data_IF_556343433541
#
_entry.id   IF_556343433541
#
_cell.length_a   1.000
_cell.length_b   1.000
_cell.length_c   1.000
_cell.angle_alpha   90.00
_cell.angle_beta   90.00
_cell.angle_gamma   90.00
#
_symmetry.space_group_name_H-M   'P 1'
#
loop_
_entity.id
_entity.type
_entity.pdbx_description
1 polymer ?
#
# COMPACT_ATOMS: atom_id res chain seq x y z
N UNK A 1 10.16 20.29 -3.65
CA UNK A 1 9.58 19.79 -4.90
C UNK A 1 9.17 18.11 -4.87
N UNK A 2 8.13 17.41 -4.63
CA UNK A 2 7.71 16.59 -4.36
C UNK A 2 7.43 16.07 -5.82
N UNK A 3 8.74 14.63 -6.42
CA UNK A 3 9.37 13.92 -7.46
C UNK A 3 7.96 13.23 -7.66
N UNK A 4 8.01 12.84 -8.99
CA UNK A 4 6.58 12.04 -9.65
C UNK A 4 6.77 10.53 -8.42
N UNK A 5 5.64 9.86 -8.31
CA UNK A 5 5.47 8.59 -7.65
C UNK A 5 6.24 7.25 -8.25
N UNK A 6 6.77 6.78 -7.43
CA UNK A 6 7.33 5.39 -7.92
C UNK A 6 6.38 4.48 -8.53
N UNK A 7 6.88 3.99 -10.01
CA UNK A 7 6.05 2.94 -10.22
C UNK A 7 6.45 1.95 -9.34
N UNK A 8 5.89 0.75 -9.21
CA UNK A 8 6.52 -0.58 -8.49
C UNK A 8 5.97 -1.31 -9.65
N UNK A 9 6.89 -2.14 -9.83
CA UNK A 9 6.69 -3.83 -10.74
C UNK A 9 6.75 -5.07 -10.01
N UNK A 10 5.64 -5.75 -9.98
CA UNK A 10 5.62 -6.82 -9.35
C UNK A 10 6.78 -7.82 -9.51
N UNK A 11 7.25 -8.34 -8.40
CA UNK A 11 7.94 -9.59 -7.95
C UNK A 11 7.05 -10.36 -7.01
N UNK A 12 6.25 -11.50 -7.84
CA UNK A 12 5.51 -12.29 -6.56
C UNK A 12 5.97 -13.62 -6.38
N UNK A 13 6.23 -13.91 -4.98
CA UNK A 13 7.11 -15.04 -4.20
C UNK A 13 5.99 -15.70 -3.71
N UNK A 14 5.44 -16.73 -4.19
CA UNK A 14 4.70 -17.56 -3.21
C UNK A 14 5.79 -18.65 -2.76
N UNK A 15 5.38 -18.92 -1.61
CA UNK A 15 5.77 -19.96 -0.28
C UNK A 15 4.46 -20.74 0.04
N UNK A 16 4.64 -22.04 -0.28
CA UNK A 16 4.05 -23.36 -0.44
C UNK A 16 4.12 -24.68 -0.25
N UNK A 17 3.37 -25.93 -0.10
CA UNK A 17 4.33 -26.98 0.15
C UNK A 17 4.58 -27.35 1.29
N UNK A 18 4.17 -26.61 3.01
CA UNK A 18 5.13 -26.90 4.06
C UNK A 18 4.93 -28.24 4.90
N UNK A 19 6.12 -28.88 5.29
CA UNK A 19 5.78 -30.50 6.12
C UNK A 19 6.24 -30.01 7.08
N UNK A 20 6.00 -31.50 7.67
CA UNK A 20 6.23 -31.05 9.25
C UNK A 20 7.97 -31.78 9.94
N UNK A 21 9.05 -31.71 8.66
CA UNK A 21 10.00 -31.50 8.73
C UNK A 21 10.45 -30.29 8.84
N UNK A 22 9.72 -29.28 7.65
CA UNK A 22 10.01 -27.94 7.83
C UNK A 22 10.43 -27.19 6.47
N UNK A 23 10.57 -28.55 5.97
CA UNK A 23 10.69 -28.21 4.27
C UNK A 23 9.53 -27.89 3.85
N UNK A 24 9.76 -26.62 2.90
CA UNK A 24 8.71 -25.81 1.64
C UNK A 24 9.01 -25.47 0.42
N UNK A 25 8.26 -25.17 -0.15
CA UNK A 25 8.56 -24.72 -1.81
C UNK A 25 8.80 -22.90 -1.95
N UNK A 26 9.32 -21.94 -2.35
CA UNK A 26 9.58 -21.04 -2.72
C UNK A 26 10.02 -20.64 -4.35
N UNK A 27 8.85 -19.65 -4.85
CA UNK A 27 8.77 -19.47 -6.29
C UNK A 27 8.44 -18.48 -6.60
N UNK A 28 8.84 -17.68 -8.33
CA UNK A 28 8.45 -16.69 -8.55
C UNK A 28 7.22 -16.55 -9.25
N UNK A 29 5.94 -16.09 -9.59
CA UNK A 29 4.95 -16.43 -10.49
C UNK A 29 4.52 -15.48 -11.24
N UNK A 30 4.64 -15.57 -12.26
CA UNK A 30 4.32 -14.50 -13.42
C UNK A 30 5.05 -13.73 -13.90
N UNK A 31 4.91 -13.04 -14.65
CA UNK A 31 6.84 -12.20 -15.68
C UNK A 31 7.17 -10.99 -14.46
N UNK A 32 8.16 -10.99 -14.42
CA UNK A 32 8.88 -9.87 -13.53
C UNK A 32 9.97 -9.38 -14.67
N UNK A 33 10.57 -7.96 -14.23
CA UNK A 33 11.35 -7.09 -15.34
C UNK A 33 12.50 -7.89 -15.17
N UNK A 34 12.81 -8.81 -14.26
CA UNK A 34 14.27 -9.67 -14.88
C UNK A 34 13.78 -10.64 -15.27
N UNK A 35 12.74 -11.60 -16.13
CA UNK A 35 12.18 -12.71 -16.81
C UNK A 35 10.98 -13.29 -15.73
N UNK A 36 10.82 -14.82 -16.00
CA UNK A 36 10.17 -15.72 -15.58
C UNK A 36 10.88 -16.86 -14.99
N UNK A 37 9.98 -17.46 -14.22
CA UNK A 37 10.58 -18.73 -13.27
C UNK A 37 9.60 -19.56 -13.88
N UNK A 38 9.71 -21.19 -13.86
CA UNK A 38 9.07 -21.89 -14.15
C UNK A 38 8.57 -22.33 -13.17
N UNK A 39 7.02 -23.04 -13.38
CA UNK A 39 6.91 -24.14 -11.51
C UNK A 39 7.67 -24.98 -11.74
N UNK A 40 8.36 -25.54 -11.88
CA UNK A 40 9.06 -27.09 -12.08
C UNK A 40 10.98 -26.58 -11.45
N UNK A 41 10.85 -24.88 -11.76
CA UNK A 41 12.14 -24.78 -11.13
C UNK A 41 11.88 -24.17 -9.22
N UNK A 42 10.86 -24.40 -8.87
CA UNK A 42 10.91 -23.87 -7.43
C UNK A 42 11.67 -24.68 -6.66
N UNK A 43 12.17 -23.51 -5.42
CA UNK A 43 13.58 -23.78 -4.72
C UNK A 43 12.77 -24.84 -3.54
N UNK A 44 13.44 -25.91 -3.26
CA UNK A 44 13.06 -26.07 -1.63
C UNK A 44 14.07 -25.80 -0.41
N UNK A 45 13.38 -24.97 0.80
CA UNK A 45 14.09 -24.18 1.29
C UNK A 45 13.87 -25.48 3.09
N UNK A 46 14.51 -25.38 3.80
CA UNK A 46 14.13 -25.61 5.11
C UNK A 46 13.78 -24.69 6.30
N UNK A 47 12.67 -24.50 7.10
CA UNK A 47 12.81 -23.36 7.87
C UNK A 47 12.69 -24.76 9.25
N UNK A 48 13.58 -24.64 10.21
CA UNK A 48 14.04 -24.45 11.40
C UNK A 48 13.68 -23.52 12.41
N UNK A 49 12.91 -23.83 12.74
CA UNK A 49 12.15 -22.90 14.23
C UNK A 49 13.25 -22.34 15.13
N UNK A 50 14.05 -23.97 15.46
CA UNK A 50 15.25 -23.30 16.72
C UNK A 50 16.26 -22.32 15.98
N UNK A 51 16.73 -22.08 14.64
CA UNK A 51 17.46 -21.24 14.29
C UNK A 51 17.06 -19.60 14.54
N UNK A 52 16.03 -19.82 14.82
CA UNK A 52 15.34 -17.75 14.74
C UNK A 52 14.87 -17.92 15.93
N UNK A 53 14.80 -18.66 17.12
CA UNK A 53 13.49 -18.26 17.87
C UNK A 53 14.58 -17.21 19.24
N UNK A 54 15.54 -17.67 18.90
CA UNK A 54 16.42 -16.77 20.32
C UNK A 54 16.79 -15.36 19.32
N UNK A 55 16.60 -15.49 18.28
CA UNK A 55 16.68 -14.19 17.35
C UNK A 55 15.12 -13.34 17.74
N UNK A 56 14.46 -14.05 17.07
CA UNK A 56 13.10 -13.33 17.26
C UNK A 56 12.73 -12.73 18.80
N UNK A 57 12.50 -13.89 19.72
CA UNK A 57 12.87 -13.45 20.75
C UNK A 57 13.60 -12.38 21.27
N UNK A 58 14.14 -11.97 21.23
CA UNK A 58 15.84 -10.89 21.36
C UNK A 58 14.59 -9.59 20.61
N UNK A 59 14.45 -9.40 19.43
CA UNK A 59 13.48 -9.03 18.51
C UNK A 59 12.37 -8.32 18.99
N UNK A 60 11.82 -9.06 19.78
CA UNK A 60 10.50 -9.33 20.40
C UNK A 60 10.28 -8.17 21.80
N UNK A 61 11.48 -8.55 22.55
CA UNK A 61 12.09 -7.87 23.83
C UNK A 61 12.78 -6.35 23.73
N UNK A 62 12.57 -6.16 22.36
CA UNK A 62 13.81 -5.10 22.02
C UNK A 62 14.99 -5.21 22.37
N UNK A 63 15.78 -6.44 22.35
CA UNK A 63 16.87 -6.84 22.98
C UNK A 63 17.98 -7.26 21.50
N UNK A 64 17.74 -6.53 20.76
CA UNK A 64 18.56 -7.90 19.57
C UNK A 64 19.47 -6.27 18.80
N UNK A 65 20.69 -6.82 19.10
CA UNK A 65 21.99 -5.74 19.01
C UNK A 65 21.78 -5.66 17.22
N UNK A 66 22.32 -5.06 17.18
CA UNK A 66 22.92 -4.67 15.44
C UNK A 66 23.36 -5.66 14.68
N UNK A 67 24.12 -6.77 15.34
CA UNK A 67 24.60 -7.38 14.54
C UNK A 67 23.64 -8.63 14.46
N UNK A 68 22.77 -8.98 15.26
CA UNK A 68 22.01 -9.72 15.48
C UNK A 68 20.53 -9.76 14.58
N UNK A 69 20.33 -8.05 14.31
CA UNK A 69 19.67 -7.77 13.15
C UNK A 69 19.97 -8.52 11.98
N UNK A 70 21.38 -7.92 11.41
CA UNK A 70 22.19 -8.85 10.46
C UNK A 70 22.00 -9.82 9.93
N UNK A 71 22.04 -11.16 11.22
CA UNK A 71 22.00 -12.43 11.90
C UNK A 71 20.76 -12.63 11.30
N UNK A 72 19.39 -12.10 11.48
CA UNK A 72 17.86 -12.42 11.39
C UNK A 72 18.20 -12.30 10.28
N UNK A 73 18.51 -10.92 9.58
CA UNK A 73 17.63 -10.42 8.15
C UNK A 73 18.18 -11.08 7.29
N UNK A 74 19.81 -11.96 7.32
CA UNK A 74 20.31 -13.07 6.09
C UNK A 74 19.87 -14.38 6.45
N UNK A 75 19.29 -14.43 7.35
CA UNK A 75 18.77 -15.94 7.14
C UNK A 75 16.76 -15.89 6.80
N UNK A 76 16.69 -14.62 6.98
CA UNK A 76 15.33 -14.63 6.53
C UNK A 76 15.29 -14.65 5.46
N UNK A 77 16.48 -13.76 4.45
CA UNK A 77 16.88 -13.81 3.36
C UNK A 77 16.97 -15.04 2.34
N UNK A 78 17.44 -15.60 3.10
CA UNK A 78 17.99 -17.37 2.89
C UNK A 78 16.71 -18.00 2.91
N UNK A 79 15.51 -17.80 3.46
CA UNK A 79 14.39 -18.44 3.15
C UNK A 79 13.40 -17.87 2.27
N UNK A 80 13.62 -16.88 2.27
CA UNK A 80 12.52 -15.91 1.08
C UNK A 80 13.50 -15.82 -0.73
N UNK A 81 14.70 -15.56 -0.98
CA UNK A 81 15.50 -15.79 -1.98
C UNK A 81 16.69 -16.42 -1.96
N UNK A 82 16.39 -18.13 -1.99
CA UNK A 82 17.32 -18.74 -2.30
C UNK A 82 17.30 -19.11 -3.70
N UNK A 83 18.36 -19.62 -4.21
CA UNK A 83 19.12 -19.81 -5.60
C UNK A 83 18.67 -18.72 -6.88
N UNK A 84 17.41 -19.35 -8.12
CA UNK A 84 16.93 -19.16 -8.75
C UNK A 84 16.11 -18.10 -8.42
N UNK A 85 15.12 -17.84 -7.39
CA UNK A 85 14.64 -16.61 -6.93
C UNK A 85 15.20 -15.53 -6.21
N UNK A 86 16.58 -15.87 -5.82
CA UNK A 86 17.37 -14.61 -5.75
C UNK A 86 17.84 -14.24 -6.90
N UNK A 87 18.54 -15.05 -7.79
CA UNK A 87 19.27 -14.41 -9.35
C UNK A 87 18.07 -13.62 -9.65
N UNK A 88 16.62 -14.16 -9.80
CA UNK A 88 15.44 -13.07 -10.66
C UNK A 88 15.79 -12.00 -9.83
N UNK A 89 15.46 -11.86 -8.22
CA UNK A 89 15.20 -11.01 -7.79
C UNK A 89 16.51 -9.45 -8.06
N UNK A 90 17.64 -9.94 -8.47
CA UNK A 90 18.69 -9.43 -8.32
C UNK A 90 18.75 -8.90 -10.25
N UNK A 91 18.23 -9.68 -10.96
CA UNK A 91 17.84 -9.53 -12.24
C UNK A 91 16.88 -8.37 -12.53
N UNK A 92 15.81 -8.77 -11.82
CA UNK A 92 14.32 -7.52 -12.02
C UNK A 92 15.23 -5.91 -11.49
N UNK A 93 15.94 -5.98 -10.48
CA UNK A 93 16.23 -4.77 -10.02
C UNK A 93 17.81 -4.01 -10.59
N UNK A 94 18.23 -4.59 -11.45
CA UNK A 94 19.07 -4.16 -12.58
C UNK A 94 18.38 -4.12 -13.68
N UNK A 95 17.08 -4.48 -14.40
CA UNK A 95 16.36 -3.83 -15.02
C UNK A 95 15.55 -3.14 -15.04
N UNK A 96 15.43 -2.42 -13.32
CA UNK A 96 14.11 -1.27 -12.98
C UNK A 96 15.06 -0.03 -13.77
N UNK A 97 13.69 1.04 -15.03
CA UNK A 97 13.99 2.06 -14.93
C UNK A 97 14.51 3.15 -14.16
N UNK A 98 14.89 4.30 -14.49
CA UNK A 98 14.54 5.26 -13.72
C UNK A 98 13.02 5.69 -13.18
N UNK A 99 12.72 5.97 -11.90
CA UNK A 99 11.33 6.12 -11.44
C UNK A 99 10.72 4.94 -11.37
N UNK A 100 11.41 3.63 -10.92
CA UNK A 100 10.66 2.65 -10.71
C UNK A 100 11.72 1.50 -9.91
N UNK A 101 10.54 1.57 -9.10
CA UNK A 101 10.38 0.20 -7.96
C UNK A 101 10.22 -1.45 -8.06
N UNK A 102 10.67 -2.21 -7.42
CA UNK A 102 10.45 -3.75 -7.52
C UNK A 102 9.32 -3.75 -6.35
N UNK A 103 8.33 -4.00 -6.30
CA UNK A 103 7.46 -4.55 -5.25
C UNK A 103 7.86 -6.27 -5.05
N UNK A 104 7.67 -6.68 -3.89
CA UNK A 104 7.86 -8.17 -3.45
C UNK A 104 6.62 -8.44 -3.13
N UNK A 105 6.05 -8.98 -3.39
CA UNK A 105 4.54 -9.39 -3.15
C UNK A 105 4.40 -10.96 -2.67
N UNK A 106 4.43 -11.10 -1.00
CA UNK A 106 4.67 -11.81 -0.71
C UNK A 106 3.35 -12.62 -0.47
N UNK A 107 3.10 -14.26 -1.48
CA UNK A 107 2.13 -14.94 -0.89
C UNK A 107 2.79 -16.23 -0.25
N UNK A 108 2.38 -16.14 1.48
CA UNK A 108 2.36 -17.10 1.95
C UNK A 108 1.60 -18.14 2.80
N UNK A 109 1.23 -18.89 2.18
CA UNK A 109 -0.26 -20.11 2.56
C UNK A 109 0.44 -20.65 4.12
N UNK A 110 1.47 -21.35 4.61
CA UNK A 110 1.80 -21.73 6.02
C UNK A 110 1.87 -20.55 6.93
N UNK A 111 0.80 -20.62 7.89
CA UNK A 111 0.75 -19.54 8.75
C UNK A 111 2.46 -19.35 9.55
N UNK A 112 3.05 -20.75 9.90
CA UNK A 112 4.28 -20.24 10.51
C UNK A 112 5.15 -19.50 10.08
N UNK A 113 5.15 -19.80 8.38
CA UNK A 113 5.79 -18.55 7.75
C UNK A 113 5.51 -17.73 7.45
N UNK A 114 4.08 -16.78 7.66
CA UNK A 114 3.96 -15.90 7.30
C UNK A 114 3.66 -14.88 8.44
N UNK A 115 3.94 -15.13 9.92
CA UNK A 115 4.62 -15.08 11.20
C UNK A 115 5.57 -14.56 11.67
N UNK A 116 6.55 -14.78 10.24
CA UNK A 116 7.92 -14.46 10.46
C UNK A 116 8.07 -13.08 9.81
N UNK A 117 9.10 -11.98 10.33
CA UNK A 117 9.10 -10.56 10.29
C UNK A 117 9.38 -9.72 9.01
N UNK A 118 9.32 -10.38 7.92
CA UNK A 118 10.22 -10.25 6.73
C UNK A 118 10.73 -8.86 6.11
N UNK A 119 9.91 -8.19 6.83
CA UNK A 119 10.21 -6.71 6.83
C UNK A 119 11.98 -6.64 7.21
N UNK A 120 12.55 -7.60 8.33
CA UNK A 120 13.82 -7.11 8.24
C UNK A 120 14.86 -8.21 7.50
N UNK A 121 14.45 -8.45 6.35
CA UNK A 121 15.06 -9.06 5.46
C UNK A 121 16.62 -8.08 4.91
N UNK A 122 17.76 -9.13 4.92
CA UNK A 122 18.76 -8.46 4.66
C UNK A 122 19.34 -8.71 3.85
N UNK A 123 19.66 -8.38 2.05
CA UNK A 123 20.33 -9.00 1.20
C UNK A 123 21.62 -7.43 0.60
N UNK A 124 22.74 -8.33 1.18
CA UNK A 124 23.97 -7.70 1.19
C UNK A 124 24.33 -7.56 -0.24
N UNK A 125 24.24 -6.57 -0.73
CA UNK A 125 24.78 -6.32 -2.34
C UNK A 125 26.07 -6.07 -3.08
N UNK A 126 26.96 -5.77 -1.93
CA UNK A 126 28.49 -5.31 -2.21
C UNK A 126 29.58 -6.49 -1.28
N UNK A 127 30.05 -7.05 -1.61
CA UNK A 127 31.13 -6.92 -0.61
C UNK A 127 31.67 -6.57 0.03
N UNK A 128 31.92 -6.65 1.29
CA UNK A 128 32.43 -5.52 2.43
C UNK A 128 31.54 -5.51 4.03
N UNK A 129 31.17 -4.17 4.36
CA UNK A 129 30.61 -3.91 5.27
C UNK A 129 29.41 -3.82 5.45
N UNK A 130 28.48 -4.27 6.56
CA UNK A 130 27.34 -4.65 6.75
C UNK A 130 26.76 -2.93 6.83
N UNK A 131 26.03 -2.69 6.09
CA UNK A 131 25.06 -1.27 5.77
C UNK A 131 24.26 -1.79 5.94
N UNK A 132 23.05 -0.66 6.95
CA UNK A 132 21.58 -0.82 7.11
C UNK A 132 21.17 -0.65 5.81
N UNK A 133 21.31 0.01 4.83
CA UNK A 133 20.36 -0.03 3.61
C UNK A 133 20.61 -0.89 3.05
N UNK A 134 20.97 -2.15 3.63
CA UNK A 134 20.53 -3.49 2.35
C UNK A 134 19.71 -4.04 2.98
N UNK A 135 19.36 -3.63 3.93
CA UNK A 135 17.61 -3.95 4.76
C UNK A 135 16.83 -3.71 3.64
N UNK A 136 15.82 -4.91 3.12
CA UNK A 136 15.36 -4.49 1.89
C UNK A 136 14.10 -3.30 1.99
N UNK A 137 13.49 -3.12 3.63
CA UNK A 137 12.27 -2.65 4.11
C UNK A 137 13.10 -0.89 4.25
N UNK A 138 14.40 -1.09 4.09
CA UNK A 138 15.06 0.43 4.05
C UNK A 138 15.51 1.09 2.72
N UNK A 139 14.94 0.14 1.53
CA UNK A 139 15.35 0.90 0.40
C UNK A 139 13.89 1.64 -0.31
N UNK A 140 14.10 2.59 -0.87
CA UNK A 140 13.30 3.02 -1.52
C UNK A 140 12.72 2.75 -3.06
N UNK A 141 13.43 1.67 -3.77
CA UNK A 141 13.12 1.24 -5.04
C UNK A 141 12.31 -0.27 -4.68
N UNK A 142 12.16 -0.95 -3.21
CA UNK A 142 12.16 -1.89 -3.16
C UNK A 142 10.46 -1.72 -1.61
N UNK A 143 9.77 -2.62 -2.38
CA UNK A 143 8.73 -2.59 -1.48
C UNK A 143 8.38 -4.19 -1.02
N UNK A 144 7.94 -4.35 0.19
CA UNK A 144 7.46 -5.67 0.70
C UNK A 144 6.37 -5.31 0.79
N UNK A 145 5.03 -6.36 0.41
CA UNK A 145 4.15 -6.24 0.52
C UNK A 145 3.82 -7.63 1.02
N UNK A 146 2.71 -8.04 1.83
CA UNK A 146 1.98 -9.13 2.12
C UNK A 146 0.53 -9.38 1.75
N UNK A 147 0.67 -10.38 0.76
CA UNK A 147 -0.39 -10.87 -0.19
C UNK A 147 -0.74 -11.93 -0.01
N UNK A 148 -2.83 -11.70 0.44
CA UNK A 148 -3.10 -13.26 0.34
C UNK A 148 -3.91 -12.60 -1.04
N UNK A 149 -3.92 -14.30 -1.82
CA UNK A 149 -4.57 -14.25 -3.24
C UNK A 149 -6.13 -14.60 -3.46
N UNK A 150 -6.35 -13.43 -3.56
CA UNK A 150 -8.35 -13.44 -4.03
C UNK A 150 -8.46 -12.65 -4.94
N UNK A 151 -8.80 -13.28 -6.03
CA UNK A 151 -9.06 -12.26 -7.34
C UNK A 151 -8.26 -11.58 -7.79
N UNK A 152 -8.53 -11.09 -8.89
CA UNK A 152 -7.92 -10.15 -9.50
C UNK A 152 -7.28 -8.65 -9.03
N UNK A 153 -5.99 -8.11 -9.45
CA UNK A 153 -5.96 -6.87 -8.79
C UNK A 153 -6.80 -5.69 -8.80
N UNK A 154 -7.11 -4.66 -8.03
CA UNK A 154 -7.64 -3.83 -7.76
C UNK A 154 -7.72 -3.09 -9.23
N UNK A 155 -8.48 -2.35 -9.78
CA UNK A 155 -8.56 -1.22 -11.00
C UNK A 155 -7.86 0.08 -10.62
N UNK A 156 -6.98 0.82 -11.17
CA UNK A 156 -6.67 1.94 -10.37
C UNK A 156 -7.71 2.62 -9.95
N UNK A 157 -7.89 3.45 -8.85
CA UNK A 157 -8.65 3.93 -8.18
C UNK A 157 -8.73 5.54 -8.86
N UNK A 158 -10.37 6.01 -8.73
CA UNK A 158 -10.44 7.51 -9.22
C UNK A 158 -9.43 8.76 -8.05
N UNK A 159 -9.50 10.03 -8.29
CA UNK A 159 -8.80 10.92 -7.63
C UNK A 159 -10.61 11.15 -6.67
N UNK A 160 -10.10 11.80 -5.65
CA UNK A 160 -11.13 12.11 -4.98
C UNK A 160 -10.89 13.99 -4.13
N UNK A 161 -12.00 14.63 -4.25
CA UNK A 161 -11.79 16.14 -3.78
C UNK A 161 -11.62 16.23 -2.53
N UNK A 162 -12.41 15.42 -1.62
CA UNK A 162 -12.60 15.58 -0.46
C UNK A 162 -12.30 13.92 -0.21
N UNK A 163 -11.21 14.10 1.09
CA UNK A 163 -10.92 12.17 1.82
C UNK A 163 -11.81 12.48 3.28
N UNK A 164 -12.13 11.43 3.77
CA UNK A 164 -12.31 11.30 4.99
C UNK A 164 -12.06 10.48 5.71
N UNK A 165 -11.12 10.66 6.64
CA UNK A 165 -10.60 9.73 7.97
C UNK A 165 -11.83 9.43 9.07
N UNK A 166 -11.77 8.11 9.60
CA UNK A 166 -12.56 7.78 10.64
C UNK A 166 -11.71 7.27 11.21
N UNK A 167 -11.46 7.65 13.04
CA UNK A 167 -10.56 7.42 13.85
C UNK A 167 -10.92 6.91 14.55
N UNK A 168 -10.83 5.34 15.03
CA UNK A 168 -11.76 5.15 16.05
C UNK A 168 -10.29 4.34 16.98
N UNK A 169 -10.54 5.39 18.32
CA UNK A 169 -9.52 5.79 19.02
C UNK A 169 -10.15 4.65 20.66
N UNK A 170 -10.15 3.51 21.08
CA UNK A 170 -10.88 2.47 22.21
C UNK A 170 -9.14 2.35 22.84
N UNK A 171 -10.13 2.89 24.38
CA UNK A 171 -9.27 2.52 25.16
C UNK A 171 -10.35 2.19 26.77
N UNK A 172 -10.69 0.80 26.78
CA UNK A 172 -11.71 0.24 27.04
C UNK A 172 -11.24 0.26 29.18
N UNK A 173 -11.88 0.18 29.71
CA UNK A 173 -11.48 0.70 31.52
C UNK A 173 -11.04 -0.70 31.89
N UNK A 174 -11.64 -2.08 31.02
CA UNK A 174 -11.27 -2.98 31.60
C UNK A 174 -10.42 -4.10 30.94
N UNK A 175 -9.81 -3.05 29.74
CA UNK A 175 -8.47 -3.63 29.16
C UNK A 175 -6.86 -2.40 30.15
N UNK A 176 -6.03 -2.73 29.44
CA UNK A 176 -5.01 -1.63 29.72
C UNK A 176 -5.04 -0.78 29.12
N UNK A 177 -4.92 0.51 30.29
CA UNK A 177 -5.30 1.76 29.26
C UNK A 177 -3.96 2.24 28.19
N UNK A 178 -4.71 3.08 26.90
CA UNK A 178 -3.55 3.13 26.06
C UNK A 178 -3.13 4.75 26.32
N UNK A 179 -2.27 4.88 25.69
CA UNK A 179 -2.02 6.36 25.43
C UNK A 179 -2.41 6.62 24.15
N UNK A 180 -3.68 7.26 23.62
CA UNK A 180 -4.13 7.63 22.17
C UNK A 180 -4.01 9.20 21.75
N UNK A 181 -2.81 10.28 22.58
CA UNK A 181 -3.12 11.23 22.31
C UNK A 181 -1.85 11.75 21.26
N UNK A 182 -1.04 10.64 21.08
CA UNK A 182 0.02 10.10 20.28
C UNK A 182 -0.38 10.27 18.48
N UNK A 183 -1.69 9.22 18.42
CA UNK A 183 -2.25 8.73 17.17
C UNK A 183 -3.24 10.22 17.35
N UNK A 184 -3.70 10.85 18.07
CA UNK A 184 -4.19 12.05 17.45
C UNK A 184 -3.51 13.22 17.13
N UNK A 185 -2.34 13.44 17.61
CA UNK A 185 -1.72 14.09 17.63
C UNK A 185 -0.90 14.08 16.22
N UNK A 186 -0.59 12.71 15.60
CA UNK A 186 -0.29 12.03 14.46
C UNK A 186 -0.95 12.61 13.33
N UNK A 187 -2.42 12.25 13.63
CA UNK A 187 -3.51 12.68 12.36
C UNK A 187 -3.32 13.71 12.41
N UNK A 188 -3.93 14.96 13.13
CA UNK A 188 -3.84 16.11 13.66
C UNK A 188 -2.88 16.92 13.08
N UNK A 189 -1.38 16.49 12.89
CA UNK A 189 -0.26 16.74 12.42
C UNK A 189 -0.47 16.77 11.07
N UNK A 190 -0.73 15.21 10.42
CA UNK A 190 -0.50 15.24 8.98
C UNK A 190 -2.13 15.67 8.46
N UNK A 191 -2.57 16.13 8.70
CA UNK A 191 -3.96 16.93 8.08
C UNK A 191 -3.32 18.48 8.30
N UNK A 192 -2.79 18.85 8.91
CA UNK A 192 -2.50 19.88 9.27
C UNK A 192 -1.63 20.36 8.37
N UNK A 193 -0.82 19.42 7.87
CA UNK A 193 0.53 19.97 6.98
C UNK A 193 -0.05 19.71 5.49
N UNK A 194 -1.26 19.25 5.62
CA UNK A 194 -1.99 19.17 3.94
C UNK A 194 -2.89 20.64 3.71
N UNK A 195 -3.11 21.50 5.01
CA UNK A 195 -4.23 22.66 4.68
C UNK A 195 -3.30 23.57 3.22
N UNK A 196 -2.48 23.58 2.91
CA UNK A 196 -1.99 24.23 1.99
C UNK A 196 -1.65 23.55 0.31
N UNK A 197 -2.21 22.38 0.33
CA UNK A 197 -2.21 21.50 -0.65
C UNK A 197 -3.79 21.42 -1.26
N UNK A 198 -3.85 21.23 -2.23
CA UNK A 198 -5.19 21.15 -3.09
C UNK A 198 -6.01 19.70 -2.82
N UNK A 199 -5.64 19.00 -1.92
CA UNK A 199 -7.14 17.72 -1.31
C UNK A 199 -7.51 18.49 -0.19
N UNK A 200 -9.12 18.40 -0.06
CA UNK A 200 -9.83 18.75 1.23
C UNK A 200 -9.69 17.35 2.00
N UNK A 201 -9.31 17.43 3.49
CA UNK A 201 -9.33 16.60 4.31
C UNK A 201 -10.20 16.87 5.61
N UNK A 202 -11.34 15.86 5.95
CA UNK A 202 -11.87 15.88 6.82
C UNK A 202 -11.53 14.11 7.87
N UNK A 203 -11.24 15.12 9.11
CA UNK A 203 -10.91 13.71 10.08
C UNK A 203 -11.88 14.17 10.97
N UNK A 204 -12.21 12.65 11.21
CA UNK A 204 -13.99 12.56 12.59
C UNK A 204 -13.17 11.30 13.23
N UNK A 205 -12.88 11.67 15.01
CA UNK A 205 -12.32 11.41 16.06
C UNK A 205 -13.74 10.53 16.56
N UNK A 206 -13.46 8.94 16.97
CA UNK A 206 -14.34 8.77 17.72
C UNK A 206 -13.66 8.33 19.24
N UNK A 207 -14.23 9.02 20.25
CA UNK A 207 -13.89 8.72 21.61
C UNK A 207 -15.01 9.01 22.63
N UNK A 208 -15.66 7.95 23.20
CA UNK A 208 -15.22 6.41 23.14
C UNK A 208 -15.83 6.53 21.64
N UNK A 209 -14.91 4.99 21.32
CA UNK A 209 -15.26 4.24 20.29
C UNK A 209 -16.30 3.22 19.94
N UNK A 210 -17.78 3.75 19.67
CA UNK A 210 -18.51 2.32 20.33
C UNK A 210 -18.86 2.35 18.77
N UNK A 211 -19.09 0.63 18.76
CA UNK A 211 -19.99 0.10 17.83
C UNK A 211 -20.54 1.09 16.81
N UNK A 212 -21.50 1.45 17.26
CA UNK A 212 -23.04 2.56 16.55
C UNK A 212 -21.87 3.58 16.25
N UNK A 213 -20.99 4.08 17.35
CA UNK A 213 -20.63 5.14 16.54
C UNK A 213 -20.12 5.07 15.40
N UNK A 214 -19.22 4.06 14.94
CA UNK A 214 -18.25 3.33 14.12
C UNK A 214 -19.57 3.77 13.11
N UNK A 215 -20.18 2.40 13.24
CA UNK A 215 -21.34 2.27 12.61
C UNK A 215 -21.87 3.40 11.36
N UNK A 216 -22.25 4.59 11.96
CA UNK A 216 -23.10 5.47 11.59
C UNK A 216 -21.69 6.37 11.48
N UNK A 217 -20.40 6.54 11.73
CA UNK A 217 -19.20 7.23 10.99
C UNK A 217 -19.28 7.07 9.55
N UNK A 218 -18.59 5.42 9.60
CA UNK A 218 -17.89 4.97 8.62
C UNK A 218 -18.51 5.51 6.56
N UNK A 219 -19.91 5.50 6.79
CA UNK A 219 -20.44 5.76 5.51
C UNK A 219 -19.64 7.13 4.90
N UNK A 220 -19.21 6.77 3.82
CA UNK A 220 -18.18 7.48 3.09
C UNK A 220 -16.54 7.58 3.52
N UNK A 221 -16.47 7.03 4.79
CA UNK A 221 -15.20 7.24 4.71
C UNK A 221 -13.91 6.46 4.04
N UNK A 222 -12.81 7.36 3.53
CA UNK A 222 -11.96 7.06 2.48
C UNK A 222 -10.72 6.11 3.34
N UNK A 223 -10.71 6.13 4.57
CA UNK A 223 -9.73 5.51 5.32
C UNK A 223 -10.18 5.69 6.41
N UNK A 224 -9.92 4.68 7.29
CA UNK A 224 -10.24 3.86 8.79
C UNK A 224 -8.89 3.75 9.41
N UNK A 225 -8.80 4.59 10.96
CA UNK A 225 -7.27 4.63 11.31
C UNK A 225 -8.45 4.07 12.70
N UNK A 226 -7.71 2.93 13.20
CA UNK A 226 -8.04 1.63 14.69
C UNK A 226 -6.61 2.23 15.80
N UNK A 227 -6.92 2.95 16.92
CA UNK A 227 -5.55 2.66 17.55
C UNK A 227 -6.72 2.29 18.74
N UNK A 228 -5.73 1.09 19.49
CA UNK A 228 -6.82 0.01 20.36
C UNK A 228 -6.05 -0.90 20.45
N UNK A 229 -7.30 -2.18 21.23
CA UNK A 229 -6.64 -3.32 21.05
C UNK A 229 -7.25 -4.70 20.14
N UNK A 230 -6.41 -5.44 19.41
CA UNK A 230 -6.59 -6.92 19.07
C UNK A 230 -6.52 -7.78 19.53
N UNK A 231 -7.45 -8.83 19.23
CA UNK A 231 -7.23 -10.45 20.08
C UNK A 231 -7.38 -11.11 19.01
N UNK A 232 -6.38 -12.30 18.90
CA UNK A 232 -6.66 -13.43 17.62
C UNK A 232 -7.25 -14.65 19.02
N UNK A 233 -8.45 -14.97 18.78
CA UNK A 233 -9.04 -15.83 19.89
C UNK A 233 -9.63 -17.34 19.26
N UNK A 234 -9.68 -18.48 19.63
CA UNK A 234 -10.41 -19.37 18.68
C UNK A 234 -11.46 -20.18 19.67
N UNK A 235 -12.50 -20.28 19.20
CA UNK A 235 -14.19 -20.99 19.72
C UNK A 235 -14.47 -21.60 18.73
N UNK A 236 -14.06 -21.84 17.58
CA UNK A 236 -14.47 -22.77 17.19
C UNK A 236 -13.78 -24.16 16.21
N UNK A 237 -14.47 -25.54 16.26
CA UNK A 237 -13.75 -26.84 15.96
C UNK A 237 -13.87 -26.62 14.15
N UNK A 238 -13.40 -26.50 13.81
CA UNK A 238 -12.88 -27.49 11.89
C UNK A 238 -13.00 -28.70 11.72
N UNK A 239 -13.66 -29.13 10.83
CA UNK A 239 -14.04 -30.42 10.29
C UNK A 239 -13.21 -31.43 10.76
N UNK A 240 -11.65 -31.04 10.77
CA UNK A 240 -10.30 -31.93 10.80
C UNK A 240 -9.95 -31.42 12.12
N UNK A 241 -10.83 -30.94 13.36
CA UNK A 241 -10.79 -31.18 14.63
C UNK A 241 -9.16 -30.04 15.17
N UNK A 242 -9.36 -29.03 14.26
CA UNK A 242 -8.58 -27.75 14.66
C UNK A 242 -9.18 -26.32 15.21
N UNK A 243 -8.37 -25.91 16.46
CA UNK A 243 -9.75 -24.80 16.69
C UNK A 243 -9.03 -23.69 15.16
N UNK A 244 -10.44 -22.85 14.83
CA UNK A 244 -10.13 -21.81 13.88
C UNK A 244 -10.24 -20.74 14.96
N UNK A 245 -8.82 -19.85 15.18
CA UNK A 245 -9.20 -18.29 15.38
C UNK A 245 -9.23 -17.69 14.77
N UNK A 246 -10.34 -16.28 15.37
CA UNK A 246 -10.77 -15.43 14.27
C UNK A 246 -9.70 -14.00 15.24
N UNK A 247 -9.58 -13.12 14.05
CA UNK A 247 -9.13 -11.94 14.98
C UNK A 247 -10.26 -10.77 15.04
N UNK A 248 -10.15 -10.21 16.03
CA UNK A 248 -11.33 -9.08 16.63
C UNK A 248 -10.34 -7.96 16.79
N UNK A 249 -10.80 -6.57 16.92
CA UNK A 249 -10.28 -5.61 17.23
C UNK A 249 -11.64 -5.02 18.98
N UNK A 250 -11.41 -4.49 19.65
CA UNK A 250 -11.86 -3.87 20.80
C UNK A 250 -12.02 -2.98 21.09
N UNK A 251 -13.64 -2.37 20.74
CA UNK A 251 -13.79 -1.68 21.10
C UNK A 251 -14.71 -1.03 21.87
N UNK A 252 -15.02 0.28 22.46
CA UNK A 252 -16.21 0.08 23.52
C UNK A 252 -17.54 0.33 23.24
N UNK A 253 -18.45 -0.25 24.65
CA UNK A 253 -19.32 -0.42 25.26
C UNK A 253 -19.77 1.02 25.63
N UNK A 254 -21.25 1.19 25.62
CA UNK A 254 -21.73 2.85 26.61
C UNK A 254 -21.38 2.74 27.69
N UNK A 255 -20.61 1.80 28.28
CA UNK A 255 -20.35 1.83 29.59
C UNK A 255 -18.78 2.06 29.73
N UNK A 256 -18.37 2.02 28.31
CA UNK A 256 -16.09 2.07 28.68
C UNK A 256 -15.96 1.14 28.62
N UNK A 257 -16.58 -0.28 28.66
CA UNK A 257 -16.08 -1.23 28.75
C UNK A 257 -15.83 -2.23 27.24
N UNK A 258 -15.08 -3.47 27.20
CA UNK A 258 -14.45 -3.89 26.13
C UNK A 258 -16.21 -4.75 25.47
N UNK A 259 -15.84 -4.01 24.14
CA UNK A 259 -16.70 -4.71 23.03
C UNK A 259 -15.72 -5.09 21.88
N UNK A 260 -15.49 -6.51 21.86
CA UNK A 260 -14.59 -7.79 21.03
C UNK A 260 -15.62 -7.45 19.16
N UNK A 261 -14.89 -6.94 18.58
CA UNK A 261 -16.00 -6.28 17.01
C UNK A 261 -14.92 -7.86 16.25
N UNK A 262 -15.69 -8.77 15.89
CA UNK A 262 -15.46 -9.38 14.59
C UNK A 262 -14.47 -8.66 13.84
N UNK A 263 -13.28 -9.24 13.29
CA UNK A 263 -12.73 -8.78 12.24
C UNK A 263 -13.35 -9.07 10.54
N UNK A 264 -14.54 -9.79 10.26
CA UNK A 264 -15.08 -10.53 9.24
C UNK A 264 -16.41 -9.13 8.99
N UNK A 265 -16.75 -9.15 10.55
CA UNK A 265 -18.14 -8.03 10.20
C UNK A 265 -17.46 -6.77 9.83
N UNK A 266 -16.60 -6.28 10.86
CA UNK A 266 -15.31 -5.16 10.50
C UNK A 266 -15.43 -4.82 8.91
N UNK A 267 -14.75 -5.84 8.63
CA UNK A 267 -13.83 -5.87 6.86
C UNK A 267 -15.29 -5.61 6.19
N UNK A 268 -16.35 -6.43 6.37
CA UNK A 268 -17.30 -6.17 5.39
C UNK A 268 -18.24 -4.70 5.25
N UNK A 269 -18.16 -4.34 6.52
CA UNK A 269 -19.02 -2.79 6.99
C UNK A 269 -17.57 -1.77 6.06
N UNK A 270 -16.32 -1.88 6.69
CA UNK A 270 -15.53 -0.99 5.56
C UNK A 270 -15.68 -1.08 4.51
N UNK A 271 -15.66 -2.50 3.65
CA UNK A 271 -15.55 -2.66 2.17
C UNK A 271 -16.86 -2.04 1.63
N UNK A 272 -18.16 -2.43 2.18
CA UNK A 272 -19.58 -1.58 2.16
C UNK A 272 -19.36 -0.13 1.86
N UNK A 273 -18.58 0.23 3.00
CA UNK A 273 -18.53 2.10 2.82
C UNK A 273 -17.26 2.27 2.21
N UNK A 274 -16.65 1.47 1.18
CA UNK A 274 -15.60 1.89 0.76
C UNK A 274 -14.16 2.55 0.82
N UNK A 275 -14.14 2.28 1.85
CA UNK A 275 -12.81 2.38 2.39
C UNK A 275 -11.64 1.70 1.72
N UNK A 276 -10.56 2.71 1.44
CA UNK A 276 -9.47 2.45 0.73
C UNK A 276 -8.35 2.70 1.46
N UNK A 277 -7.96 2.69 2.39
CA UNK A 277 -6.79 2.69 3.48
C UNK A 277 -7.26 2.28 4.54
N UNK A 278 -7.01 1.16 5.33
CA UNK A 278 -6.67 0.68 6.82
C UNK A 278 -5.91 1.07 7.42
N UNK A 279 -5.73 1.47 8.16
CA UNK A 279 -4.44 1.62 9.56
C UNK A 279 -5.01 1.15 11.00
N UNK A 280 -3.70 0.21 11.07
CA UNK A 280 -4.04 -0.38 12.34
C UNK A 280 -2.99 -0.05 13.17
N UNK A 281 -3.44 0.70 14.14
CA UNK A 281 -2.37 1.47 15.07
C UNK A 281 -1.54 0.33 15.82
N UNK A 282 -0.80 0.68 16.63
CA UNK A 282 -0.01 -0.13 17.46
C UNK A 282 -0.54 -0.33 19.12
N UNK A 283 -1.06 -1.65 19.18
CA UNK A 283 -1.16 -1.93 20.57
C UNK A 283 -0.83 -1.40 22.14
N UNK A 284 -0.85 -0.03 22.39
CA UNK A 284 0.13 0.83 23.34
C UNK A 284 -0.02 -0.06 24.55
N UNK A 285 0.18 -1.04 24.45
CA UNK A 285 0.30 -1.83 26.47
C UNK A 285 1.18 -2.09 26.58
N UNK A 286 1.87 -1.95 27.80
CA UNK A 286 3.51 -2.05 28.65
C UNK A 286 4.04 -3.71 27.94
N UNK A 287 2.56 -4.70 27.96
CA UNK A 287 3.55 -6.19 28.50
C UNK A 287 2.36 -6.62 27.45
N UNK A 288 2.99 -7.91 26.87
CA UNK A 288 2.51 -9.30 25.74
C UNK A 288 1.22 -9.15 25.37
N UNK A 289 0.94 -8.59 24.11
CA UNK A 289 -0.14 -8.68 23.42
C UNK A 289 0.35 -10.10 22.48
N UNK A 290 0.16 -11.24 22.62
CA UNK A 290 0.09 -12.30 21.46
C UNK A 290 0.96 -11.48 20.32
N UNK A 291 1.87 -11.58 19.44
CA UNK A 291 2.20 -10.89 18.85
C UNK A 291 2.00 -11.65 17.74
N UNK A 292 0.21 -11.36 16.87
CA UNK A 292 -0.30 -11.94 16.12
C UNK A 292 -2.00 -11.41 16.25
N UNK A 293 -2.48 -10.52 17.01
CA UNK A 293 -3.86 -9.79 16.92
C UNK A 293 -3.85 -9.51 15.49
N UNK A 294 -3.02 -9.10 14.96
CA UNK A 294 -3.26 -8.36 13.06
C UNK A 294 -3.18 -9.67 12.20
N UNK A 295 -2.46 -10.96 12.64
CA UNK A 295 -2.28 -11.82 11.43
C UNK A 295 -3.62 -12.24 11.35
N UNK A 296 -4.87 -11.94 12.11
CA UNK A 296 -6.02 -12.36 12.11
C UNK A 296 -7.16 -11.16 11.35
N UNK A 297 -6.58 -9.31 11.81
CA UNK A 297 -7.53 -9.06 11.52
C UNK A 297 -7.07 -8.68 9.96
N UNK A 298 -6.12 -8.32 9.80
CA UNK A 298 -4.94 -7.52 8.29
C UNK A 298 -5.53 -8.13 7.20
N UNK A 299 -5.27 -9.59 7.10
CA UNK A 299 -5.98 -10.71 6.42
C UNK A 299 -7.43 -10.72 5.89
N UNK A 300 -8.02 -10.39 7.24
CA UNK A 300 -9.69 -10.74 7.10
C UNK A 300 -10.37 -9.13 6.13
N UNK A 301 -9.80 -7.90 6.59
CA UNK A 301 -9.81 -6.92 5.80
C UNK A 301 -9.36 -6.83 3.98
N UNK A 302 -8.55 -7.23 3.89
CA UNK A 302 -7.72 -7.73 2.20
C UNK A 302 -8.96 -8.57 1.89
N UNK A 303 -9.65 -9.84 2.40
CA UNK A 303 -9.91 -10.44 1.97
C UNK A 303 -11.34 -10.16 1.15
N UNK A 304 -12.02 -8.61 2.42
CA UNK A 304 -12.87 -7.78 1.78
C UNK A 304 -12.87 -6.97 0.95
N UNK A 305 -11.32 -7.06 -0.15
CA UNK A 305 -11.40 -6.14 -0.79
C UNK A 305 -11.10 -4.88 -0.51
N UNK A 306 -10.25 -4.68 0.52
CA UNK A 306 -10.02 -3.21 1.17
C UNK A 306 -8.79 -3.03 0.40
N UNK A 307 -8.21 -1.91 -0.42
CA UNK A 307 -7.09 -1.89 -1.14
C UNK A 307 -5.72 -1.71 -0.24
N UNK A 308 -5.80 -1.14 0.81
CA UNK A 308 -4.69 -1.26 1.29
C UNK A 308 -4.67 -1.29 2.95
N UNK A 309 -3.77 -2.13 3.43
CA UNK A 309 -3.84 -2.13 5.00
C UNK A 309 -2.49 -2.03 5.44
N UNK A 310 -2.56 -1.39 6.62
CA UNK A 310 -1.25 -0.93 6.96
C UNK A 310 -1.49 -1.57 8.86
N UNK A 311 -0.80 -2.35 9.01
CA UNK A 311 -0.58 -3.29 10.51
C UNK A 311 0.88 -3.14 10.86
N UNK A 312 0.47 -3.35 12.26
CA UNK A 312 1.83 -2.84 13.15
C UNK A 312 2.23 -4.84 13.68
N UNK A 313 3.32 -5.74 13.48
CA UNK A 313 3.45 -7.06 13.47
C UNK A 313 3.97 -7.00 15.48
N UNK A 314 4.66 -5.20 15.81
CA UNK A 314 4.98 -5.56 17.19
C UNK A 314 4.69 -4.12 17.80
N UNK A 315 4.52 -4.32 18.81
CA UNK A 315 4.30 -2.41 19.74
C UNK A 315 5.33 -1.65 19.03
N UNK A 316 5.25 -0.43 18.75
CA UNK A 316 6.25 0.55 18.60
C UNK A 316 6.44 1.41 19.42
N UNK A 317 7.38 2.20 19.36
CA UNK A 317 7.01 3.28 20.49
C UNK A 317 6.11 4.28 19.70
N UNK A 318 5.64 5.03 20.95
CA UNK A 318 4.64 6.80 20.44
C UNK A 318 5.21 7.73 19.81
N UNK A 319 6.72 8.01 20.06
CA UNK A 319 6.94 8.94 18.80
C UNK A 319 7.62 8.10 17.51
N UNK A 320 8.15 6.62 17.57
CA UNK A 320 8.26 6.16 16.47
C UNK A 320 6.94 6.08 15.82
N UNK A 321 5.98 5.80 16.23
CA UNK A 321 4.69 5.56 15.71
C UNK A 321 4.01 6.93 15.28
N UNK A 322 3.79 7.98 15.80
CA UNK A 322 3.54 9.09 15.37
C UNK A 322 4.31 9.43 14.68
N UNK A 323 5.73 8.92 14.40
CA UNK A 323 6.51 9.70 13.27
C UNK A 323 6.38 8.89 12.08
N UNK A 324 6.33 7.67 11.87
CA UNK A 324 5.26 6.79 11.15
C UNK A 324 4.23 7.61 10.28
N UNK A 325 3.78 7.75 10.91
CA UNK A 325 1.87 8.17 10.83
C UNK A 325 1.95 9.60 10.18
N UNK A 326 2.99 10.10 10.67
CA UNK A 326 3.10 11.69 9.96
C UNK A 326 3.64 11.42 8.09
N UNK A 327 4.68 10.48 8.05
CA UNK A 327 5.01 10.49 7.02
C UNK A 327 3.90 9.32 6.22
N UNK A 328 3.81 8.64 6.72
CA UNK A 328 2.50 7.98 5.50
C UNK A 328 1.33 8.94 5.29
N UNK A 329 0.81 9.50 6.14
CA UNK A 329 -0.42 10.01 5.28
C UNK A 329 -0.13 11.19 4.90
N UNK A 330 1.35 12.15 4.86
CA UNK A 330 1.28 13.11 3.80
C UNK A 330 1.94 12.92 3.02
N UNK A 331 2.36 11.25 2.37
CA UNK A 331 2.37 10.67 1.27
C UNK A 331 1.45 10.37 1.19
N UNK A 332 0.57 9.84 1.03
CA UNK A 332 -0.88 8.75 1.13
C UNK A 332 -1.40 9.86 0.05
N UNK A 333 -1.69 10.94 1.00
CA UNK A 333 -3.03 12.41 1.00
C UNK A 333 -1.98 13.26 -0.02
N UNK A 334 -0.34 13.16 -0.04
CA UNK A 334 0.00 13.76 -1.52
C UNK A 334 -0.09 13.04 -2.73
N UNK A 335 -0.72 12.08 -2.80
CA UNK A 335 -0.98 10.94 -4.54
C UNK A 335 0.29 10.31 -4.58
N UNK A 336 0.65 10.19 -3.75
CA UNK A 336 2.29 9.06 -3.51
C UNK A 336 1.55 7.67 -3.52
N UNK A 337 2.74 6.48 -4.04
CA UNK A 337 2.20 5.16 -3.79
C UNK A 337 2.29 4.61 -1.67
N UNK A 338 1.40 3.85 -1.68
CA UNK A 338 1.42 3.48 -0.50
C UNK A 338 2.80 2.82 -0.04
N UNK A 339 3.64 2.24 -0.96
CA UNK A 339 4.78 1.70 -0.38
C UNK A 339 5.82 2.67 -0.25
N UNK A 340 5.51 3.92 -1.11
CA UNK A 340 6.62 5.16 -0.82
C UNK A 340 6.13 5.50 0.80
N UNK A 341 5.09 5.99 0.45
CA UNK A 341 4.54 5.94 2.33
C UNK A 341 4.86 5.28 3.31
N UNK A 342 5.03 4.08 3.20
CA UNK A 342 5.33 3.01 3.97
C UNK A 342 7.07 2.87 4.69
N UNK A 343 7.84 3.19 3.11
CA UNK A 343 8.87 3.45 3.54
C UNK A 343 9.72 4.65 4.03
N UNK A 344 8.89 5.65 3.52
CA UNK A 344 9.62 6.91 3.88
C UNK A 344 9.52 6.82 5.96
N UNK A 345 8.21 6.55 5.93
CA UNK A 345 7.41 6.32 7.44
C UNK A 345 9.02 5.41 8.44
N UNK A 346 9.26 4.52 7.78
CA UNK A 346 10.17 3.64 7.92
C UNK A 346 11.55 4.49 8.03
N UNK A 347 11.83 5.15 7.33
CA UNK A 347 13.41 5.32 7.11
C UNK A 347 12.95 6.69 7.78
N UNK A 348 12.25 7.32 8.23
CA UNK A 348 12.19 8.87 9.34
C UNK A 348 11.95 7.53 10.50
N UNK A 349 11.57 6.70 11.37
CA UNK A 349 12.21 6.16 12.16
C UNK A 349 14.05 5.53 12.49
N UNK A 350 14.27 5.17 11.20
CA UNK A 350 15.87 4.61 11.57
C UNK A 350 16.65 6.02 11.50
N UNK A 351 16.18 6.77 10.74
CA UNK A 351 17.04 8.11 10.66
C UNK A 351 17.15 8.74 11.99
N UNK A 352 15.69 8.47 12.80
CA UNK A 352 15.96 9.70 14.01
C UNK A 352 16.50 8.24 15.37
N UNK A 353 16.22 7.21 15.45
CA UNK A 353 16.33 5.87 16.24
C UNK A 353 17.56 4.89 16.04
N UNK A 354 17.67 4.99 15.06
CA UNK A 354 19.29 4.11 14.26
C UNK A 354 18.42 2.77 14.36
N UNK A 355 19.37 2.01 13.74
CA UNK A 355 19.57 0.54 13.92
C UNK A 355 18.47 -0.49 14.41
N UNK A 356 19.45 -0.35 15.90
CA UNK A 356 18.92 -1.28 16.73
C UNK A 356 17.36 -0.77 17.64
N UNK A 357 16.83 0.17 17.05
CA UNK A 357 15.81 0.36 17.47
C UNK A 357 15.30 -0.08 16.17
N UNK A 358 14.38 -1.38 16.42
CA UNK A 358 13.57 -2.13 15.37
C UNK A 358 12.27 -1.88 14.93
N UNK A 359 12.11 -0.33 15.29
CA UNK A 359 10.00 -0.19 14.81
C UNK A 359 10.66 -0.05 13.53
N UNK A 360 11.39 0.56 12.75
CA UNK A 360 11.50 0.73 11.52
C UNK A 360 11.08 -0.55 10.93
N UNK A 361 11.17 -1.86 11.04
CA UNK A 361 10.71 -3.35 10.51
C UNK A 361 9.45 -3.53 10.83
N UNK A 362 8.60 -2.78 11.71
CA UNK A 362 7.39 -3.10 12.44
C UNK A 362 6.07 -2.82 11.52
N UNK A 363 6.13 -1.68 10.82
CA UNK A 363 5.38 -1.74 10.01
C UNK A 363 5.18 -2.68 8.83
N UNK A 364 3.76 -3.43 8.73
CA UNK A 364 3.28 -4.27 7.54
C UNK A 364 2.27 -4.27 6.63
N UNK A 365 2.96 -4.00 5.26
CA UNK A 365 1.89 -3.24 4.65
C UNK A 365 0.99 -4.87 3.97
N UNK A 366 -0.25 -5.10 3.36
CA UNK A 366 -0.85 -5.80 2.70
C UNK A 366 -1.82 -4.59 1.97
N UNK A 367 -1.49 -5.60 0.67
CA UNK A 367 -1.72 -4.61 -0.76
C UNK A 367 -2.21 -5.18 -1.98
N UNK A 368 -3.55 -4.41 -2.50
CA UNK A 368 -4.45 -5.30 -3.75
C UNK A 368 -4.52 -4.05 -4.46
N UNK A 369 -4.48 -2.83 -4.03
CA UNK A 369 -4.15 -1.55 -5.28
C UNK A 369 -2.98 -2.27 -6.01
N UNK A 370 -3.46 -2.00 -8.02
CA UNK A 370 -2.49 -2.77 -8.79
C UNK A 370 -1.07 -1.79 -8.95
N UNK A 371 -1.23 -0.33 -8.77
CA UNK A 371 -0.66 0.58 -9.18
C UNK A 371 -0.03 1.33 -7.54
N UNK A 372 -0.39 0.96 -6.67
CA UNK A 372 -0.24 1.04 -4.75
C UNK A 372 -0.99 2.78 -4.76
N UNK A 373 -1.09 3.34 -5.43
CA UNK A 373 -2.06 4.69 -5.30
C UNK A 373 -3.43 4.81 -4.91
N UNK A 374 -3.78 4.89 -3.83
CA UNK A 374 -4.43 5.28 -3.29
C UNK A 374 -6.03 6.54 -3.32
N UNK A 375 -5.25 7.63 -3.33
CA UNK A 375 -6.02 8.40 -3.94
C UNK A 375 -4.88 9.36 -4.76
N UNK A 376 -5.12 9.61 -5.90
CA UNK A 376 -4.32 10.13 -7.05
C UNK A 376 -5.03 11.67 -6.95
N UNK A 377 -3.84 12.56 -6.92
CA UNK A 377 -4.41 13.88 -7.21
C UNK A 377 -4.83 14.07 -8.11
N UNK A 378 -6.57 14.89 -8.04
CA UNK A 378 -6.71 15.29 -9.10
C UNK A 378 -5.90 15.98 -9.94
N UNK A 379 -5.52 15.47 -11.09
CA UNK A 379 -4.74 15.95 -12.20
C UNK A 379 -5.75 17.36 -12.54
N UNK A 380 -4.95 18.41 -12.20
CA UNK A 380 -5.45 19.79 -13.21
C UNK A 380 -5.89 19.16 -14.60
N UNK A 381 -6.76 19.23 -14.94
CA UNK A 381 -7.19 17.85 -15.82
C UNK A 381 -5.55 17.74 -16.99
N UNK A 382 -5.58 16.09 -17.09
CA UNK A 382 -4.95 15.78 -18.37
C UNK A 382 -5.71 15.64 -19.41
N UNK A 383 -5.80 17.30 -19.83
CA UNK A 383 -6.39 17.41 -21.06
C UNK A 383 -4.92 16.84 -21.80
N UNK A 384 -5.42 16.11 -22.90
CA UNK A 384 -4.91 15.44 -23.75
C UNK A 384 -3.55 15.77 -24.07
N UNK A 385 -2.37 15.39 -23.86
CA UNK A 385 -1.15 15.53 -24.15
C UNK A 385 -0.59 16.43 -25.64
N UNK A 386 -0.79 17.49 -25.16
CA UNK A 386 -0.04 18.20 -26.29
C UNK A 386 0.45 18.34 -27.49
N UNK A 387 -0.59 17.25 -28.03
CA UNK A 387 -1.46 17.79 -29.54
C UNK A 387 -1.64 18.72 -29.93
N UNK A 388 -1.17 19.76 -30.72
CA UNK A 388 -1.85 21.11 -30.87
C UNK A 388 -2.65 20.93 -31.62
N UNK A 389 -3.84 21.26 -30.50
CA UNK A 389 -5.17 21.19 -31.43
C UNK A 389 -5.35 22.57 -31.37
N UNK A 390 -5.41 22.68 -32.97
CA UNK A 390 -6.18 23.33 -33.86
C UNK A 390 -7.74 23.64 -34.12
N UNK A 391 -8.66 24.58 -33.44
CA UNK A 391 -9.83 24.70 -33.14
C UNK A 391 -9.69 25.74 -34.54
N UNK A 392 -11.05 25.01 -35.40
CA UNK A 392 -11.80 26.12 -36.64
C UNK A 392 -12.79 26.40 -36.55
N UNK A 393 -13.91 26.97 -35.86
CA UNK A 393 -15.09 27.53 -35.68
C UNK A 393 -15.45 28.88 -36.36
N UNK A 394 -16.20 28.72 -37.34
CA UNK A 394 -16.74 29.84 -38.29
C UNK A 394 -18.35 29.55 -38.91
N UNK A 395 -19.05 30.80 -38.72
CA UNK A 395 -20.58 30.96 -38.84
C UNK A 395 -20.83 31.69 -40.61
N UNK A 396 -20.86 30.99 -41.28
CA UNK A 396 -20.99 31.79 -42.66
C UNK A 396 -22.70 32.04 -43.02
N UNK A 397 -22.69 33.32 -43.42
CA UNK A 397 -24.35 33.65 -43.89
C UNK A 397 -24.28 33.37 -45.34
N UNK A 398 -23.43 33.81 -46.12
CA UNK A 398 -23.75 33.31 -48.06
C UNK A 398 -22.52 32.93 -48.53
N UNK A 399 -21.83 31.79 -48.58
CA UNK A 399 -20.89 31.72 -49.80
C UNK A 399 -20.87 31.78 -50.91
N UNK A 400 -20.21 32.56 -52.20
CA UNK A 400 -19.91 32.86 -53.50
C UNK A 400 -18.90 32.49 -53.71
N UNK A 401 -18.32 31.69 -54.60
CA UNK A 401 -17.36 30.76 -55.15
C UNK A 401 -16.59 30.28 -54.03
N UNK A 402 -15.48 29.99 -53.52
CA UNK A 402 -14.40 29.19 -52.53
C UNK A 402 -14.62 29.72 -51.31
N UNK A 403 -14.27 29.20 -50.48
CA UNK A 403 -14.14 28.92 -49.22
C UNK A 403 -13.39 28.00 -48.55
N UNK A 404 -12.53 28.25 -47.57
CA UNK A 404 -11.47 27.09 -47.10
C UNK A 404 -11.22 27.50 -45.47
N UNK A 405 -11.66 26.36 -44.87
CA UNK A 405 -11.74 26.87 -43.20
C UNK A 405 -10.34 27.05 -42.66
N UNK A 406 -9.56 25.69 -43.19
CA UNK A 406 -7.92 25.68 -42.33
C UNK A 406 -7.45 25.50 -44.02
N UNK A 407 -6.16 25.41 -44.31
CA UNK A 407 -5.57 25.55 -45.12
C UNK A 407 -3.70 24.62 -44.39
N UNK A 408 -3.26 23.81 -44.29
CA UNK A 408 -1.95 23.40 -43.99
C UNK A 408 -1.43 22.66 -44.52
N UNK A 409 -0.15 23.10 -44.54
CA UNK A 409 1.06 22.28 -45.48
C UNK A 409 1.51 21.61 -44.85
N UNK A 410 2.00 21.41 -43.94
CA UNK A 410 2.29 19.91 -42.97
C UNK A 410 2.03 19.91 -42.01
N UNK A 411 1.29 18.54 -41.73
CA UNK A 411 0.48 18.23 -39.96
C UNK A 411 1.50 16.65 -39.52
N UNK A 412 2.77 16.76 -39.27
CA UNK A 412 3.30 15.82 -38.13
C UNK A 412 2.97 15.19 -37.02
N UNK A 413 1.71 15.73 -36.32
CA UNK A 413 1.23 14.92 -35.60
C UNK A 413 0.34 15.82 -34.57
N UNK A 414 -0.69 15.91 -34.17
CA UNK A 414 -2.07 16.45 -33.52
C UNK A 414 -3.29 16.35 -33.79
N UNK A 415 -4.57 17.12 -33.65
CA UNK A 415 -5.81 16.74 -33.55
C UNK A 415 -6.25 18.13 -34.55
N UNK A 416 -6.91 17.91 -35.57
CA UNK A 416 -7.70 19.44 -36.23
C UNK A 416 -9.20 19.24 -36.33
N UNK A 417 -10.04 20.26 -35.68
CA UNK A 417 -11.36 20.12 -35.64
C UNK A 417 -11.66 21.46 -36.14
N UNK A 418 -12.47 21.57 -37.17
CA UNK A 418 -12.73 22.07 -37.99
C UNK A 418 -14.59 21.84 -37.77
N UNK A 419 -15.52 22.83 -37.36
CA UNK A 419 -16.80 23.26 -37.41
C UNK A 419 -16.86 24.52 -38.32
N UNK A 420 -17.58 23.98 -39.42
CA UNK A 420 -18.26 25.12 -40.09
C UNK A 420 -19.72 25.05 -40.34
N UNK A 421 -20.08 25.93 -39.81
CA UNK A 421 -22.21 26.64 -39.75
C UNK A 421 -22.32 27.44 -40.84
N UNK A 422 -22.81 26.94 -42.19
CA UNK A 422 -23.02 27.64 -43.57
C UNK A 422 -24.70 27.49 -43.25
N UNK A 423 -25.08 28.88 -43.74
CA UNK A 423 -26.79 29.52 -43.69
C UNK A 423 -26.80 28.77 -45.04
N UNK A 424 -26.13 29.50 -46.62
CA UNK A 424 -26.17 29.11 -47.57
C UNK A 424 -25.13 29.45 -48.66
N UNK A 425 -25.02 28.09 -48.97
CA UNK A 425 -24.13 27.59 -50.20
C UNK A 425 -25.23 28.24 -52.20
N UNK A 426 -24.55 29.47 -52.29
CA UNK A 426 -25.34 29.92 -54.20
C UNK A 426 -25.07 28.89 -55.05
N UNK A 427 -25.58 29.03 -56.02
CA UNK A 427 -24.86 28.28 -57.29
C UNK A 427 -23.47 28.61 -57.54
N UNK A 428 -22.29 27.39 -57.82
CA UNK A 428 -20.94 27.34 -57.75
C UNK A 428 -20.19 27.94 -56.70
N UNK A 429 -20.87 27.97 -55.71
CA UNK A 429 -20.20 28.27 -54.39
C UNK A 429 -19.68 26.75 -53.68
N UNK A 430 -18.50 27.00 -53.11
CA UNK A 430 -17.62 25.43 -52.48
C UNK A 430 -17.53 25.71 -51.00
N UNK A 431 -17.24 24.84 -49.90
CA UNK A 431 -16.52 25.27 -48.91
C UNK A 431 -15.93 23.95 -48.41
N UNK A 432 -14.86 24.13 -48.33
CA UNK A 432 -13.89 22.96 -47.97
C UNK A 432 -13.33 23.21 -46.33
N UNK A 433 -13.81 22.43 -45.69
CA UNK A 433 -13.60 22.54 -44.02
C UNK A 433 -12.06 22.57 -43.81
N UNK A 434 -11.39 21.83 -44.39
CA UNK A 434 -9.94 21.83 -43.98
C UNK A 434 -9.07 20.97 -45.74
N UNK A 435 -8.00 22.00 -45.87
CA UNK A 435 -7.14 21.27 -46.76
C UNK A 435 -5.79 21.17 -45.81
N UNK A 436 -5.14 19.43 -46.15
CA UNK A 436 -3.86 19.10 -46.19
C UNK A 436 -2.90 19.17 -46.75
N UNK A 437 -1.71 19.71 -47.40
CA UNK A 437 -0.82 19.35 -48.47
C UNK A 437 -0.25 17.89 -48.40
N UNK A 438 0.44 17.82 -46.83
CA UNK A 438 0.63 16.37 -46.61
C UNK A 438 0.61 15.92 -44.75
N UNK A 439 0.26 14.90 -45.10
CA UNK A 439 0.00 14.43 -43.61
C UNK A 439 1.30 13.13 -43.21
N UNK A 440 1.75 12.91 -42.12
CA UNK A 440 3.00 12.37 -41.83
C UNK A 440 2.82 11.48 -40.86
N UNK A 441 3.04 10.67 -40.63
CA UNK A 441 2.89 10.09 -39.14
C UNK A 441 3.75 7.94 -39.71
#
# INVERSE_FOLDING_TARGET
MAGQPLTYRDFNIEITEFQDDGAFKVRVIGQTPGGEMRAADAETVTYIPGDFSRLLGKLERRKATQDELFELGKKLAGLLLPGRVGELYNDSLKALAEGEGLRLRLRIEPLALAALPWEYTYVQRTAGEKVPSDFLALQRRVSITRYETIGPSLRPLEGKDRIRIVAALASPIDERELDLDADRQAIAAAIAELKDKAQDVEAVMLEPATRDALLSAISGADIFHFAGHGVFEGTELTPDGKVRKKGKIILETEDNESDRYDSAQLATNLGNAGVRLVVLGACNSAARDEGGAWTGVAPALVRENIPAVVAMQYKVRDRNAARFMAYLYARVLGGHTIDEAVFEGRQAIFTHAGLEDRDWGVPVLYLRAADGILFPLPTAEAGVPDSPVVVVQRRLGTVRGQDIGAKIGEMLSGRLEVRDVIDVVEAGGTSIGVEIDRLGG
#
